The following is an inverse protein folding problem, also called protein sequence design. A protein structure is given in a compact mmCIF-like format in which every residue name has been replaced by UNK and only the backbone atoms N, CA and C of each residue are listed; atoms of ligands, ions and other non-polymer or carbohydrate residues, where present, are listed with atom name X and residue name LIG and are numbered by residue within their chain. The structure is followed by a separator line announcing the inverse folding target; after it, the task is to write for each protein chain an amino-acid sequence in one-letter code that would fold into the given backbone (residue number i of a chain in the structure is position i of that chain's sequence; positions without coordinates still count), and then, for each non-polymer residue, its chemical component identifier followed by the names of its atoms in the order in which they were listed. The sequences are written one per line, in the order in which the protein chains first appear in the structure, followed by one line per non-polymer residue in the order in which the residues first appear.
data_IF_865380092820
#
_entry.id   IF_865380092820
#
_cell.length_a   1.000
_cell.length_b   1.000
_cell.length_c   1.000
_cell.angle_alpha   90.00
_cell.angle_beta   90.00
_cell.angle_gamma   90.00
#
_symmetry.space_group_name_H-M   'P 1'
#
loop_
_entity.id
_entity.type
_entity.pdbx_description
1 polymer ?
#
# COMPACT_ATOMS: atom_id res chain seq x y z
N UNK A 1 -9.61 -5.45 -7.08
CA UNK A 1 -10.03 -5.14 -5.53
C UNK A 1 -9.67 -4.72 -4.72
N UNK A 2 -10.51 -3.73 -4.35
CA UNK A 2 -10.50 -1.98 -3.21
C UNK A 2 -11.32 -2.48 -1.81
N UNK A 3 -9.83 -2.95 -0.82
CA UNK A 3 -10.13 -2.82 0.31
C UNK A 3 -10.55 -1.65 1.15
N UNK A 4 -11.23 -1.26 1.73
CA UNK A 4 -11.06 -0.50 3.32
C UNK A 4 -11.46 -1.04 4.09
N UNK A 5 -9.66 -0.67 5.06
CA UNK A 5 -9.27 -0.92 6.68
C UNK A 5 -10.29 -1.03 7.51
N UNK A 6 -11.11 0.30 7.84
CA UNK A 6 -12.08 0.58 9.11
C UNK A 6 -11.25 0.61 10.10
N UNK A 7 -10.22 -0.63 10.31
CA UNK A 7 -9.89 -0.97 11.66
C UNK A 7 -8.30 -1.08 11.90
N UNK A 8 -7.42 -0.37 12.50
CA UNK A 8 -6.59 -0.45 12.54
C UNK A 8 -5.61 -1.75 13.45
N UNK A 9 -6.50 -1.77 14.53
CA UNK A 9 -5.88 -2.59 15.78
C UNK A 9 -7.61 -2.93 16.41
N UNK A 10 -8.13 -4.31 16.30
CA UNK A 10 -7.21 -5.74 15.89
C UNK A 10 -7.65 -5.48 14.00
N UNK A 11 -6.40 -5.70 13.26
CA UNK A 11 -6.69 -5.19 12.16
C UNK A 11 -6.97 -6.49 11.40
N UNK A 12 -8.36 -6.93 10.13
CA UNK A 12 -8.72 -7.65 9.38
C UNK A 12 -7.68 -7.96 8.66
N UNK A 13 -6.14 -8.76 9.04
CA UNK A 13 -5.69 -9.22 7.82
C UNK A 13 -6.14 -10.49 7.35
N UNK A 14 -7.11 -11.29 7.76
CA UNK A 14 -7.41 -12.01 6.98
C UNK A 14 -8.07 -11.78 5.69
N UNK A 15 -8.77 -11.13 5.89
CA UNK A 15 -9.96 -10.33 4.68
C UNK A 15 -8.41 -9.89 3.37
N UNK A 16 -7.67 -9.34 3.90
CA UNK A 16 -6.41 -8.91 2.77
C UNK A 16 -6.03 -10.34 2.27
N UNK A 17 -5.70 -11.08 2.89
CA UNK A 17 -5.31 -12.54 2.54
C UNK A 17 -5.89 -13.65 1.75
N UNK A 18 -7.30 -13.27 1.55
CA UNK A 18 -8.60 -13.49 1.12
C UNK A 18 -8.05 -13.31 -0.29
N UNK A 19 -8.21 -11.59 -0.46
CA UNK A 19 -8.22 -11.06 -1.58
C UNK A 19 -6.73 -11.54 -2.36
N UNK A 20 -5.38 -11.62 -1.62
CA UNK A 20 -4.43 -11.79 -2.47
C UNK A 20 -4.88 -13.04 -2.71
N UNK A 21 -5.07 -14.16 -2.07
CA UNK A 21 -5.22 -15.28 -3.04
C UNK A 21 -6.13 -15.20 -4.57
N UNK A 22 -6.86 -14.73 -4.40
CA UNK A 22 -7.45 -14.66 -5.61
C UNK A 22 -6.79 -13.34 -6.92
N UNK A 23 -6.23 -12.80 -6.38
CA UNK A 23 -5.28 -11.26 -7.23
C UNK A 23 -4.03 -11.26 -7.57
N UNK A 24 -3.16 -12.72 -6.50
CA UNK A 24 -1.94 -12.34 -6.65
C UNK A 24 -1.26 -11.30 -6.60
N UNK A 25 -1.73 -10.24 -6.29
CA UNK A 25 -0.70 -8.97 -5.98
C UNK A 25 -1.70 -7.71 -5.32
N UNK A 26 -0.46 -6.86 -4.18
CA UNK A 26 -1.17 -5.96 -3.40
C UNK A 26 -0.13 -4.90 -3.44
N UNK A 27 -1.29 -4.00 -3.59
CA UNK A 27 -0.66 -2.15 -3.15
C UNK A 27 -1.44 -1.96 -2.42
N UNK A 28 -0.41 -1.36 -1.30
CA UNK A 28 -1.28 -0.12 -0.04
C UNK A 28 -0.92 0.81 -0.25
N UNK A 29 -2.12 1.71 -0.12
CA UNK A 29 -2.44 3.44 0.07
C UNK A 29 -2.23 3.47 1.23
N UNK A 30 -1.44 4.82 1.80
CA UNK A 30 -1.64 5.43 3.15
C UNK A 30 -1.04 6.33 3.04
N UNK A 31 -1.32 7.72 4.16
CA UNK A 31 -1.02 9.27 4.43
C UNK A 31 0.18 8.92 5.52
N UNK A 32 0.46 8.09 6.29
CA UNK A 32 1.47 7.87 7.15
C UNK A 32 2.73 7.64 6.43
N UNK A 33 4.36 8.34 6.98
CA UNK A 33 5.45 8.25 6.96
C UNK A 33 5.85 6.41 6.77
N UNK A 34 6.97 6.45 5.01
CA UNK A 34 7.01 5.12 4.97
C UNK A 34 7.57 4.39 6.10
N UNK A 35 8.29 4.86 6.90
CA UNK A 35 8.76 4.20 7.79
C UNK A 35 7.96 3.63 9.27
N UNK A 36 7.97 2.74 9.98
CA UNK A 36 7.13 2.24 10.93
C UNK A 36 5.69 2.53 10.83
N UNK A 37 4.98 2.42 9.73
CA UNK A 37 3.98 2.41 9.83
C UNK A 37 2.56 1.19 9.64
N UNK A 38 1.34 1.03 9.38
CA UNK A 38 0.48 0.51 9.42
C UNK A 38 1.13 -0.50 8.35
N UNK A 39 1.23 -0.03 6.64
CA UNK A 39 1.38 -0.09 5.44
C UNK A 39 2.87 -0.99 5.63
N UNK A 40 3.96 -1.05 6.70
CA UNK A 40 4.79 -1.74 6.98
C UNK A 40 4.35 -3.43 7.24
N UNK A 41 3.49 -3.11 8.54
CA UNK A 41 3.18 -4.28 8.96
C UNK A 41 2.05 -5.39 8.57
N UNK A 42 1.08 -4.72 7.48
CA UNK A 42 0.32 -5.40 6.50
C UNK A 42 1.07 -6.23 5.69
N UNK A 43 2.58 -5.12 4.99
CA UNK A 43 3.27 -6.18 4.25
C UNK A 43 4.09 -7.21 4.78
N UNK A 44 4.49 -7.09 5.96
CA UNK A 44 5.18 -8.25 6.49
C UNK A 44 3.79 -9.76 7.22
N UNK A 45 2.99 -9.12 7.39
CA UNK A 45 1.91 -9.79 7.99
C UNK A 45 1.43 -10.83 6.28
N UNK A 46 1.43 -10.30 5.56
CA UNK A 46 1.15 -11.01 4.39
C UNK A 46 2.11 -11.68 3.18
N UNK A 47 3.08 -10.75 3.67
CA UNK A 47 4.30 -11.82 3.52
C UNK A 47 4.69 -13.06 4.37
N UNK A 48 4.45 -12.93 5.13
CA UNK A 48 4.52 -14.20 6.23
C UNK A 48 3.55 -14.88 5.84
N UNK A 49 2.44 -14.65 5.63
CA UNK A 49 1.32 -15.92 6.03
C UNK A 49 0.54 -16.13 4.23
N UNK A 50 1.30 -15.33 3.26
CA UNK A 50 0.49 -15.77 1.86
C UNK A 50 1.69 -15.35 0.64
N UNK A 51 3.17 -15.84 1.21
CA UNK A 51 4.35 -15.61 0.14
C UNK A 51 3.84 -15.86 -1.31
N UNK A 52 3.38 -17.24 -0.99
CA UNK A 52 3.56 -18.43 -2.14
C UNK A 52 2.24 -17.88 -3.26
N UNK A 53 1.45 -17.19 -2.62
CA UNK A 53 0.38 -16.74 -3.89
C UNK A 53 0.75 -15.31 -4.14
N UNK A 54 1.48 -14.16 -3.94
CA UNK A 54 2.25 -13.27 -4.73
C UNK A 54 3.12 -13.34 -5.67
N UNK A 55 2.53 -12.54 -6.95
CA UNK A 55 3.11 -12.97 -8.14
C UNK A 55 4.22 -11.79 -8.22
N UNK A 56 4.36 -10.72 -7.41
CA UNK A 56 4.93 -9.65 -7.80
C UNK A 56 5.33 -8.90 -6.20
N UNK A 57 5.91 -8.23 -5.76
CA UNK A 57 6.30 -7.57 -4.66
C UNK A 57 5.24 -6.54 -4.05
N UNK A 58 5.01 -6.77 -2.82
CA UNK A 58 4.04 -5.34 -2.13
C UNK A 58 4.66 -4.66 -2.21
N UNK A 59 3.65 -3.87 -2.46
CA UNK A 59 4.21 -2.14 -2.90
C UNK A 59 3.04 -1.59 -2.23
N UNK A 60 4.10 -0.18 -1.36
CA UNK A 60 3.26 0.74 -0.82
C UNK A 60 3.43 2.07 -0.80
N UNK A 61 2.35 3.01 -1.29
CA UNK A 61 2.16 4.43 -1.67
C UNK A 61 1.85 5.11 0.08
N UNK A 62 3.39 5.79 0.04
CA UNK A 62 3.02 6.17 1.76
C UNK A 62 3.13 7.69 1.63
N UNK A 63 3.18 8.89 2.28
CA UNK A 63 3.66 9.83 2.36
C UNK A 63 5.12 9.89 1.98
N UNK A 64 5.54 11.48 1.72
CA UNK A 64 6.69 11.52 2.00
C UNK A 64 7.46 11.47 3.30
N UNK A 65 8.41 11.20 3.50
CA UNK A 65 9.64 10.87 4.44
C UNK A 65 10.10 12.44 5.38
N UNK A 66 8.86 13.05 5.46
CA UNK A 66 9.52 14.69 5.93
C UNK A 66 7.86 14.97 6.67
N UNK A 67 8.68 16.30 7.50
CA UNK A 67 6.95 17.27 8.36
C UNK A 67 6.74 17.47 7.11
N UNK A 68 5.34 17.27 7.36
CA UNK A 68 3.91 17.95 6.67
C UNK A 68 4.15 19.34 6.68
N UNK A 69 4.41 20.15 5.43
CA UNK A 69 4.55 21.64 5.55
C UNK A 69 3.18 22.22 5.50
N UNK A 70 3.01 23.47 5.31
CA UNK A 70 1.51 24.23 5.54
C UNK A 70 1.37 24.72 4.19
N UNK A 71 2.42 24.70 3.17
CA UNK A 71 2.61 25.56 1.84
C UNK A 71 1.56 24.30 0.83
N UNK A 72 0.70 24.46 0.48
CA UNK A 72 -0.18 24.03 -0.91
C UNK A 72 0.43 22.49 -1.65
N UNK A 73 1.24 23.64 -2.28
CA UNK A 73 1.85 22.83 -2.93
C UNK A 73 2.72 21.76 -2.31
N UNK A 74 3.53 21.77 -1.17
CA UNK A 74 4.29 21.02 -0.22
C UNK A 74 3.20 19.64 0.04
N UNK A 75 2.08 20.03 0.46
CA UNK A 75 1.41 19.18 0.32
C UNK A 75 0.80 18.72 -0.04
N UNK A 76 0.71 18.58 -1.34
CA UNK A 76 0.34 18.03 -2.34
C UNK A 76 1.20 16.94 -2.91
N UNK A 77 2.46 18.00 -3.26
CA UNK A 77 3.90 16.71 -3.17
C UNK A 77 3.53 15.44 -2.13
N UNK A 78 3.71 16.17 -0.47
CA UNK A 78 3.96 15.41 0.56
C UNK A 78 2.74 14.05 0.50
N UNK A 79 1.56 13.93 -0.05
CA UNK A 79 0.12 13.10 0.32
C UNK A 79 0.43 12.19 -1.07
N UNK A 80 0.02 11.02 -0.94
CA UNK A 80 -0.65 9.64 -2.26
C UNK A 80 -1.49 10.69 -3.06
N UNK A 81 -1.28 10.45 -4.14
CA UNK A 81 -2.21 11.13 -5.13
C UNK A 81 -2.69 9.69 -6.40
N UNK A 82 -3.66 10.17 -7.39
CA UNK A 82 -4.42 9.06 -8.16
C UNK A 82 -3.25 8.82 -9.17
N UNK A 83 -2.57 9.60 -9.69
CA UNK A 83 -1.52 9.46 -10.58
C UNK A 83 -0.21 8.30 -10.17
N UNK A 84 0.18 8.87 -8.91
CA UNK A 84 1.27 7.70 -8.18
C UNK A 84 0.47 6.70 -7.85
N UNK A 85 -0.50 6.58 -7.05
CA UNK A 85 -1.54 5.16 -7.40
C UNK A 85 -1.59 4.31 -8.41
N UNK A 86 -2.06 5.14 -9.39
CA UNK A 86 -2.43 4.46 -10.97
C UNK A 86 -0.96 3.65 -11.48
N UNK A 87 -0.01 4.46 -11.39
CA UNK A 87 1.07 4.36 -11.52
C UNK A 87 1.77 3.16 -11.14
N UNK A 88 1.56 3.13 -10.48
CA UNK A 88 2.50 1.97 -8.73
C UNK A 88 1.29 0.50 -9.68
N UNK A 89 0.02 0.71 -9.51
CA UNK A 89 -0.72 -0.42 -9.71
C UNK A 89 -0.23 -1.28 -11.14
N UNK A 90 -0.02 0.11 -12.16
CA UNK A 90 0.25 -0.63 -13.47
C UNK A 90 1.84 -1.08 -13.39
N UNK A 91 3.03 -0.49 -12.37
CA UNK A 91 4.21 -1.31 -12.10
C UNK A 91 3.93 -2.85 -11.72
N UNK A 92 3.02 -3.19 -10.50
CA UNK A 92 3.17 -4.16 -9.96
C UNK A 92 1.99 -5.44 -11.07
N UNK A 93 1.28 -4.75 -11.93
CA UNK A 93 0.73 -5.52 -13.22
C UNK A 93 1.64 -5.75 -14.44
N UNK A 94 3.17 -5.33 -13.83
CA UNK A 94 4.21 -5.11 -15.67
C UNK A 94 3.12 -5.01 -16.83
N UNK A 95 2.24 -3.86 -16.34
CA UNK A 95 1.56 -3.58 -18.27
C UNK A 95 2.72 -2.41 -18.75
N UNK A 96 3.69 -1.97 -18.09
CA UNK A 96 4.36 -0.85 -19.13
C UNK A 96 5.76 -0.72 -18.62
N UNK A 97 6.82 -1.08 -20.05
CA UNK A 97 8.20 -0.79 -20.07
C UNK A 97 8.55 0.68 -20.07
#
# INVERSE_FOLDING_TARGET
EVIDLRTIRPLDWMTILESVKKTNRLVIVEEQWPFGSVSSEITYRIQKEGFDYLDAPIRRITAADAPLHYAPNLVAAALPDISGTVKLVKEVMYLKK
#
